data_IF_720069719033
#
_entry.id   IF_720069719033
#
_cell.length_a   1.000
_cell.length_b   1.000
_cell.length_c   1.000
_cell.angle_alpha   90.00
_cell.angle_beta   90.00
_cell.angle_gamma   90.00
#
_symmetry.space_group_name_H-M   'P 1'
#
loop_
_entity.id
_entity.type
_entity.pdbx_description
1 polymer ?
#
# COMPACT_ATOMS: atom_id res chain seq x y z
N UNK A 1 5.50 -26.78 19.25
CA UNK A 1 5.49 -25.47 18.78
C UNK A 1 6.65 -24.50 17.26
N UNK A 2 7.33 -25.67 16.83
CA UNK A 2 8.72 -25.44 15.48
C UNK A 2 7.42 -24.94 14.44
N UNK A 3 6.62 -26.03 14.32
CA UNK A 3 6.34 -25.92 12.53
C UNK A 3 5.04 -24.45 12.00
N UNK A 4 4.86 -24.04 12.88
CA UNK A 4 3.71 -22.64 12.70
C UNK A 4 4.78 -21.94 12.07
N UNK A 5 6.07 -21.07 12.61
CA UNK A 5 6.55 -20.43 12.55
C UNK A 5 7.43 -20.68 10.54
N UNK A 6 7.43 -21.77 10.31
CA UNK A 6 8.18 -22.26 8.79
C UNK A 6 6.58 -21.96 7.79
N UNK A 7 5.48 -22.45 8.03
CA UNK A 7 4.62 -21.82 7.18
C UNK A 7 3.88 -20.36 7.42
N UNK A 8 4.08 -19.38 8.18
CA UNK A 8 4.31 -18.03 7.93
C UNK A 8 5.22 -17.22 7.28
N UNK A 9 6.62 -18.16 7.60
CA UNK A 9 7.53 -17.29 6.51
C UNK A 9 6.98 -17.51 4.85
N UNK A 10 6.78 -18.72 5.05
CA UNK A 10 6.66 -19.08 3.19
C UNK A 10 5.19 -18.92 3.17
N UNK A 11 4.24 -18.35 3.13
CA UNK A 11 3.34 -17.04 3.13
C UNK A 11 3.82 -15.61 2.39
N UNK A 12 4.58 -15.59 3.70
CA UNK A 12 5.45 -14.03 3.06
C UNK A 12 6.75 -14.00 1.87
N UNK A 13 7.20 -15.23 2.30
CA UNK A 13 8.05 -15.09 0.83
C UNK A 13 7.13 -15.20 -0.66
N UNK A 14 5.82 -15.46 -0.63
CA UNK A 14 4.86 -15.85 -1.91
C UNK A 14 4.30 -14.15 -2.11
N UNK A 15 4.17 -13.46 -1.03
CA UNK A 15 3.97 -12.04 -1.23
C UNK A 15 4.73 -11.30 -1.75
N UNK A 16 6.51 -11.64 -1.53
CA UNK A 16 7.78 -10.99 -2.22
C UNK A 16 7.26 -10.85 -3.44
N UNK A 17 6.63 -12.26 -4.34
CA UNK A 17 7.44 -12.51 -5.93
C UNK A 17 5.97 -12.53 -6.40
N UNK A 18 4.72 -11.75 -5.43
CA UNK A 18 3.81 -10.93 -6.78
C UNK A 18 3.93 -9.76 -6.50
N UNK A 19 4.40 -8.78 -7.61
CA UNK A 19 4.18 -7.76 -7.69
C UNK A 19 2.88 -7.21 -7.76
N UNK A 20 2.95 -6.11 -6.87
CA UNK A 20 1.78 -4.84 -6.14
C UNK A 20 0.79 -5.31 -7.05
N UNK A 21 -0.31 -5.33 -7.13
CA UNK A 21 -1.50 -5.04 -8.09
C UNK A 21 -1.69 -3.73 -8.49
N UNK A 22 -1.28 -3.49 -9.17
CA UNK A 22 -1.33 -2.02 -9.45
C UNK A 22 -1.69 -2.42 -11.49
N UNK A 23 -3.22 -1.92 -11.65
CA UNK A 23 -3.27 -1.87 -12.92
C UNK A 23 -3.74 -0.65 -13.05
N UNK A 24 -3.09 -0.48 -14.76
CA UNK A 24 -3.26 1.15 -15.69
C UNK A 24 -4.23 0.63 -16.92
N UNK A 25 -5.19 1.59 -16.89
CA UNK A 25 -6.06 1.57 -18.34
C UNK A 25 -6.27 2.64 -18.75
N UNK A 26 -6.04 2.92 -19.95
CA UNK A 26 -6.03 4.04 -20.34
C UNK A 26 -6.83 4.13 -21.28
N UNK A 27 -7.78 5.13 -21.81
CA UNK A 27 -9.03 5.37 -22.25
C UNK A 27 -8.26 6.57 -23.34
N UNK A 28 -8.74 5.81 -25.21
CA UNK A 28 -8.07 7.23 -25.57
C UNK A 28 -9.50 7.77 -26.30
N UNK A 29 -9.57 9.21 -26.19
CA UNK A 29 -10.26 9.94 -27.89
C UNK A 29 -10.10 9.98 -28.70
N UNK A 30 -11.20 10.87 -29.70
CA UNK A 30 -10.87 11.12 -31.02
C UNK A 30 -9.45 11.80 -31.17
N UNK A 31 -9.08 12.46 -30.73
CA UNK A 31 -7.48 13.58 -30.48
C UNK A 31 -6.79 13.16 -29.51
N UNK A 32 -5.26 13.11 -29.53
CA UNK A 32 -4.04 12.73 -29.30
C UNK A 32 -3.66 12.86 -27.83
N UNK A 33 -4.57 14.21 -27.98
CA UNK A 33 -4.67 14.99 -26.51
C UNK A 33 -6.15 14.60 -25.63
N UNK A 34 -6.45 13.73 -26.13
CA UNK A 34 -8.47 13.73 -25.32
C UNK A 34 -7.69 11.75 -24.80
N UNK A 35 -7.43 11.56 -23.10
CA UNK A 35 -7.39 10.75 -22.91
C UNK A 35 -7.45 10.67 -21.20
N UNK A 36 -8.25 9.48 -20.68
CA UNK A 36 -8.21 9.05 -19.29
C UNK A 36 -7.61 8.10 -18.57
N UNK A 37 -6.31 8.24 -17.89
CA UNK A 37 -6.27 7.10 -17.23
C UNK A 37 -6.71 6.73 -15.73
N UNK A 38 -6.70 5.54 -15.94
CA UNK A 38 -7.67 5.11 -14.76
C UNK A 38 -6.56 3.91 -14.07
N UNK A 39 -6.12 4.25 -12.67
CA UNK A 39 -5.15 3.73 -12.21
C UNK A 39 -5.44 3.22 -10.90
N UNK A 40 -5.26 1.80 -10.46
CA UNK A 40 -5.57 0.95 -8.87
C UNK A 40 -3.78 0.70 -8.79
N UNK A 41 -3.97 0.92 -7.21
CA UNK A 41 -2.64 0.31 -6.83
C UNK A 41 -3.27 -0.35 -5.52
N UNK A 42 -3.00 -1.72 -5.37
CA UNK A 42 -2.96 -1.99 -3.48
C UNK A 42 -1.51 -2.76 -3.11
N UNK A 43 -0.80 -2.10 -2.33
CA UNK A 43 0.20 -2.22 -1.67
C UNK A 43 -0.19 -3.01 0.05
N UNK A 44 -0.02 -4.45 -0.24
CA UNK A 44 -0.05 -5.42 1.02
C UNK A 44 1.53 -5.17 1.64
N UNK A 45 1.56 -5.08 3.26
CA UNK A 45 2.72 -5.00 3.70
C UNK A 45 2.88 -6.04 4.98
N UNK A 46 3.82 -6.92 5.13
CA UNK A 46 4.05 -7.72 6.19
C UNK A 46 5.33 -7.13 6.87
N UNK A 47 4.99 -6.79 8.56
CA UNK A 47 5.72 -6.14 9.35
C UNK A 47 6.34 -7.21 10.07
N UNK A 48 7.24 -7.09 10.92
CA UNK A 48 7.93 -7.42 12.15
C UNK A 48 8.28 -6.50 12.77
N UNK A 49 7.69 -5.97 14.02
CA UNK A 49 8.04 -4.72 14.92
C UNK A 49 8.77 -5.91 16.15
N UNK A 50 9.72 -5.42 15.96
CA UNK A 50 10.75 -6.31 17.30
C UNK A 50 10.96 -4.94 18.02
N UNK A 51 10.72 -4.22 19.69
CA UNK A 51 10.62 -3.50 20.17
C UNK A 51 11.87 -3.87 21.08
N UNK A 52 12.91 -3.09 20.85
CA UNK A 52 14.15 -2.76 22.39
C UNK A 52 14.14 -1.69 23.05
N UNK A 53 14.85 -1.92 24.21
CA UNK A 53 15.56 -0.55 24.57
C UNK A 53 16.41 0.08 23.63
N UNK A 54 17.09 -0.08 22.94
CA UNK A 54 18.01 0.87 21.97
C UNK A 54 16.56 1.41 20.50
N UNK A 55 15.50 0.84 20.06
CA UNK A 55 14.63 1.41 19.51
C UNK A 55 13.56 1.97 19.92
N UNK A 56 13.52 2.66 21.41
CA UNK A 56 12.47 3.36 22.30
C UNK A 56 12.16 4.51 22.02
N UNK A 57 12.71 5.37 21.40
CA UNK A 57 12.40 6.63 21.83
C UNK A 57 11.16 6.97 21.65
N UNK A 58 10.05 6.44 20.73
CA UNK A 58 9.13 7.10 20.39
C UNK A 58 7.79 6.05 20.45
N UNK A 59 7.83 5.03 21.21
CA UNK A 59 7.32 3.89 21.27
C UNK A 59 6.80 3.27 22.31
N UNK A 60 6.14 4.73 23.21
CA UNK A 60 5.97 4.07 24.65
C UNK A 60 4.33 3.31 24.70
N UNK A 61 4.60 2.16 25.54
CA UNK A 61 3.53 1.09 25.55
C UNK A 61 3.18 0.07 24.34
N UNK A 62 3.70 0.08 22.85
CA UNK A 62 3.71 -0.75 21.72
C UNK A 62 4.45 -2.03 22.89
N UNK A 63 3.77 -3.19 21.89
CA UNK A 63 4.87 -4.42 21.88
C UNK A 63 4.95 -5.08 21.18
N UNK A 64 5.81 -5.73 21.07
CA UNK A 64 5.90 -6.66 19.93
C UNK A 64 5.07 -7.40 19.01
N UNK A 65 5.10 -6.95 17.46
CA UNK A 65 3.93 -7.10 16.99
C UNK A 65 4.76 -7.44 15.64
N UNK A 66 3.44 -8.46 15.24
CA UNK A 66 3.92 -8.94 13.85
C UNK A 66 2.19 -8.62 12.77
N UNK A 67 2.29 -7.74 12.33
CA UNK A 67 1.06 -7.43 11.39
C UNK A 67 1.18 -7.30 9.83
N UNK A 68 -0.06 -7.44 9.03
CA UNK A 68 -0.07 -7.90 8.00
C UNK A 68 -1.70 -7.11 7.46
N UNK A 69 -1.39 -5.83 6.74
CA UNK A 69 -2.02 -4.59 6.15
C UNK A 69 -2.10 -3.89 4.72
N UNK A 70 -2.69 -3.29 4.53
CA UNK A 70 -2.44 -2.59 3.42
C UNK A 70 -2.09 -0.81 3.60
N UNK A 71 -0.61 -0.94 3.25
CA UNK A 71 -0.31 0.19 3.42
C UNK A 71 -0.56 1.24 2.50
N UNK A 72 -1.09 1.14 1.55
CA UNK A 72 -1.53 1.72 0.30
C UNK A 72 -2.80 0.84 -0.50
N UNK A 73 -4.16 2.08 -0.73
CA UNK A 73 -5.49 1.52 -1.66
C UNK A 73 -5.48 2.17 -2.30
N UNK A 74 -4.86 2.77 -3.61
CA UNK A 74 -5.07 4.08 -4.44
C UNK A 74 -6.04 3.57 -5.27
N UNK A 75 -6.90 4.42 -5.72
CA UNK A 75 -7.33 4.77 -7.54
C UNK A 75 -7.37 6.11 -7.53
N UNK A 76 -6.98 6.24 -9.12
CA UNK A 76 -6.35 7.38 -9.47
C UNK A 76 -7.16 7.78 -11.07
N UNK A 77 -8.04 8.90 -11.70
CA UNK A 77 -8.38 9.29 -12.40
C UNK A 77 -7.52 10.40 -12.74
N UNK A 78 -6.94 10.07 -13.74
CA UNK A 78 -5.50 11.21 -14.97
C UNK A 78 -6.01 11.41 -15.90
N UNK A 79 -5.92 12.54 -16.65
CA UNK A 79 -6.77 12.94 -18.12
C UNK A 79 -6.59 13.81 -18.34
N UNK A 80 -6.69 14.05 -19.58
CA UNK A 80 -6.90 15.06 -20.84
C UNK A 80 -7.82 15.11 -21.65
N UNK A 81 -8.68 16.68 -21.43
CA UNK A 81 -9.86 16.72 -22.48
C UNK A 81 -9.45 17.75 -23.49
N UNK A 82 -8.27 18.23 -23.39
CA UNK A 82 -7.74 19.25 -24.56
C UNK A 82 -5.86 19.81 -24.05
N UNK A 83 -5.56 19.89 -24.90
CA UNK A 83 -4.29 20.14 -24.73
C UNK A 83 -3.84 20.97 -23.63
N UNK A 84 -4.90 21.74 -23.28
CA UNK A 84 -4.69 23.08 -22.16
C UNK A 84 -5.55 22.56 -20.92
N UNK A 85 -6.37 21.58 -21.07
CA UNK A 85 -6.84 21.33 -19.78
C UNK A 85 -6.71 19.84 -19.55
N UNK A 86 -5.93 19.21 -18.35
CA UNK A 86 -5.35 18.27 -17.85
C UNK A 86 -6.06 18.27 -16.10
N UNK A 87 -6.74 16.84 -15.50
CA UNK A 87 -6.75 16.63 -14.49
C UNK A 87 -6.61 15.52 -14.01
N UNK A 88 -6.29 15.31 -12.74
CA UNK A 88 -5.68 14.15 -11.49
C UNK A 88 -6.33 14.56 -10.46
N UNK A 89 -7.69 13.21 -10.64
CA UNK A 89 -8.25 13.02 -9.17
C UNK A 89 -7.54 11.34 -8.55
N UNK A 90 -7.28 11.57 -7.13
CA UNK A 90 -7.02 10.52 -6.18
C UNK A 90 -7.62 10.43 -5.01
N UNK A 91 -7.92 8.84 -5.47
CA UNK A 91 -8.24 8.70 -3.97
C UNK A 91 -7.18 7.88 -3.13
N UNK A 92 -7.07 8.07 -1.71
CA UNK A 92 -5.66 7.14 -1.28
C UNK A 92 -6.89 7.10 0.30
N UNK A 93 -6.68 5.42 0.72
CA UNK A 93 -6.34 5.05 1.97
C UNK A 93 -4.82 4.69 2.35
N UNK A 94 -4.46 4.98 3.41
CA UNK A 94 -3.05 4.24 4.07
C UNK A 94 -2.99 4.04 4.90
N UNK A 95 -2.69 3.02 5.47
CA UNK A 95 -2.26 2.37 6.54
C UNK A 95 -4.31 1.31 6.95
N UNK A 96 -4.80 1.05 6.22
CA UNK A 96 -5.98 0.74 6.35
C UNK A 96 -6.09 -0.77 6.88
N UNK A 97 -7.00 -0.90 8.11
CA UNK A 97 -7.06 -2.06 8.84
C UNK A 97 -6.06 -1.96 10.09
N UNK A 98 -5.49 -0.80 10.60
CA UNK A 98 -4.80 -0.82 11.71
C UNK A 98 -4.84 0.23 12.52
N UNK A 99 -4.49 -0.12 13.75
CA UNK A 99 -4.83 1.13 15.03
C UNK A 99 -4.03 1.97 14.84
N UNK A 100 -4.52 3.38 14.53
CA UNK A 100 -3.11 4.57 14.25
C UNK A 100 -2.44 4.72 16.11
N UNK A 101 -2.81 4.52 16.79
CA UNK A 101 -2.42 4.13 18.21
C UNK A 101 -1.52 3.20 18.91
N UNK A 102 -1.59 1.54 18.52
CA UNK A 102 -0.87 0.87 18.46
C UNK A 102 0.48 0.76 18.29
N UNK A 103 0.49 2.36 16.88
CA UNK A 103 2.15 1.94 16.33
C UNK A 103 2.32 3.22 15.53
N UNK A 104 2.54 4.49 16.01
CA UNK A 104 2.44 5.84 15.59
C UNK A 104 3.54 5.95 14.43
N UNK A 105 3.32 5.68 13.30
CA UNK A 105 4.03 6.15 11.89
C UNK A 105 4.68 4.89 11.53
N UNK A 106 5.15 5.12 10.40
CA UNK A 106 5.49 3.84 9.42
C UNK A 106 4.24 3.59 8.53
#
# INVERSE_FOLDING_TARGET
MKNKKVAGAFLLTAVLFTPELSHAIRLSGPAEDQYMDINVLMQLWFRQQDISDQNRPNFIGASDRTDVFFRRVRLRFGGSVNPWFKFNFVLRDNDFGRDPYDAPFG
#
